data_IF_257880432278
#
_entry.id   IF_257880432278
#
_cell.length_a   1.000
_cell.length_b   1.000
_cell.length_c   1.000
_cell.angle_alpha   90.00
_cell.angle_beta   90.00
_cell.angle_gamma   90.00
#
_symmetry.space_group_name_H-M   'P 1'
#
loop_
_entity.id
_entity.type
_entity.pdbx_description
1 polymer ?
#
# COMPACT_ATOMS: atom_id res chain seq x y z
N UNK A 1 -4.65 -18.44 6.14
CA UNK A 1 -4.41 -17.51 5.39
C UNK A 1 -4.50 -16.18 5.92
N UNK A 2 -3.61 -15.36 6.55
CA UNK A 2 -4.22 -13.98 6.66
C UNK A 2 -2.92 -13.23 5.84
N UNK A 3 -3.56 -12.38 5.45
CA UNK A 3 -2.71 -11.28 4.26
C UNK A 3 -3.25 -9.85 5.05
N UNK A 4 -2.08 -9.25 4.84
CA UNK A 4 -2.59 -7.45 5.42
C UNK A 4 -1.68 -7.09 3.93
N UNK A 5 -2.38 -5.66 3.90
CA UNK A 5 -1.92 -4.62 3.27
C UNK A 5 -1.12 -3.69 3.81
N UNK A 6 -0.14 -3.38 3.72
CA UNK A 6 0.66 -2.23 5.10
C UNK A 6 2.16 -1.25 4.01
N UNK A 7 2.48 -0.30 4.93
CA UNK A 7 3.75 -0.02 4.49
C UNK A 7 4.72 -0.51 4.80
N UNK A 8 6.09 -0.37 4.07
CA UNK A 8 7.16 -1.03 4.28
C UNK A 8 8.23 -0.33 4.09
N UNK A 9 8.76 0.60 5.33
CA UNK A 9 10.25 1.57 4.90
C UNK A 9 10.96 1.07 4.32
N UNK A 10 11.37 2.10 3.18
CA UNK A 10 12.82 1.86 2.15
C UNK A 10 13.11 3.57 2.64
N UNK A 11 14.26 3.54 1.74
CA UNK A 11 14.86 4.44 1.58
C UNK A 11 16.33 5.19 2.62
N UNK A 12 16.64 6.16 2.59
CA UNK A 12 17.48 6.35 3.83
C UNK A 12 17.18 7.00 4.92
N UNK A 13 17.72 7.41 5.80
CA UNK A 13 17.41 8.19 7.24
C UNK A 13 16.65 9.42 6.97
N UNK A 14 17.57 10.21 6.11
CA UNK A 14 16.77 11.41 5.70
C UNK A 14 15.88 11.32 4.30
N UNK A 15 15.86 10.36 3.64
CA UNK A 15 14.75 10.09 2.84
C UNK A 15 14.04 8.70 2.95
N UNK A 16 12.95 9.20 3.49
CA UNK A 16 12.55 8.07 3.88
C UNK A 16 11.30 7.51 2.85
N UNK A 17 10.92 6.83 2.18
CA UNK A 17 10.00 6.49 1.69
C UNK A 17 9.54 5.07 1.72
N UNK A 18 7.83 4.84 1.33
CA UNK A 18 7.37 3.34 1.87
C UNK A 18 7.10 2.94 0.63
N UNK A 19 7.07 1.30 0.75
CA UNK A 19 6.06 0.59 -0.27
C UNK A 19 5.13 0.32 0.32
N UNK A 20 3.71 0.02 -0.33
CA UNK A 20 2.41 -0.78 0.00
C UNK A 20 2.83 -1.43 -0.43
N UNK A 21 2.46 -2.71 0.29
CA UNK A 21 3.07 -3.95 0.00
C UNK A 21 1.58 -5.06 0.67
N UNK A 22 1.59 -6.35 0.21
CA UNK A 22 0.95 -7.34 0.49
C UNK A 22 1.81 -8.30 1.25
N UNK A 23 1.09 -8.48 2.51
CA UNK A 23 2.19 -9.54 3.01
C UNK A 23 1.98 -10.71 4.08
N UNK A 24 2.27 -11.53 4.42
CA UNK A 24 2.09 -12.59 5.16
C UNK A 24 2.04 -12.65 6.44
N UNK A 25 0.74 -12.37 7.21
CA UNK A 25 0.54 -11.72 8.94
C UNK A 25 1.81 -12.53 9.51
N UNK A 26 2.00 -13.99 9.19
CA UNK A 26 2.58 -15.02 9.72
C UNK A 26 3.83 -14.64 9.65
N UNK A 27 4.68 -14.02 9.08
CA UNK A 27 5.90 -13.84 8.23
C UNK A 27 6.69 -12.56 8.33
N UNK A 28 6.63 -12.07 9.51
CA UNK A 28 6.43 -10.94 9.73
C UNK A 28 7.61 -10.36 9.67
N UNK A 29 9.03 -11.51 10.19
CA UNK A 29 10.71 -11.56 10.33
C UNK A 29 11.38 -11.00 9.29
N UNK A 30 11.11 -11.95 8.31
CA UNK A 30 12.11 -11.31 6.89
C UNK A 30 11.64 -9.89 5.95
N UNK A 31 10.77 -9.46 6.01
CA UNK A 31 10.85 -8.43 6.02
C UNK A 31 10.33 -8.52 4.26
N UNK A 32 10.05 -9.72 3.74
CA UNK A 32 9.12 -10.54 2.58
C UNK A 32 8.16 -10.50 2.42
N UNK A 33 7.48 -9.43 1.33
CA UNK A 33 6.36 -9.02 1.03
C UNK A 33 5.58 -9.83 -0.32
N UNK A 34 4.52 -10.53 -0.34
CA UNK A 34 3.78 -11.33 -1.50
C UNK A 34 3.84 -10.29 -2.36
N UNK A 35 3.55 -9.18 -3.01
CA UNK A 35 2.94 -8.69 -4.03
C UNK A 35 3.51 -6.92 -3.45
N UNK A 36 4.09 -5.88 -4.59
CA UNK A 36 4.31 -4.77 -4.15
C UNK A 36 3.28 -4.12 -4.85
N UNK A 37 1.74 -3.27 -3.95
CA UNK A 37 0.62 -2.55 -4.89
C UNK A 37 1.25 -0.99 -5.40
N UNK A 38 2.14 -0.75 -4.45
CA UNK A 38 2.26 0.61 -5.08
C UNK A 38 3.32 1.67 -4.08
N UNK A 39 3.73 2.82 -4.58
CA UNK A 39 4.88 3.33 -3.24
C UNK A 39 3.97 4.73 -3.12
N UNK A 40 4.58 5.17 -1.72
CA UNK A 40 4.42 6.34 -0.58
C UNK A 40 5.27 7.14 -0.25
N UNK A 41 5.46 8.74 -0.84
CA UNK A 41 6.66 9.41 -0.58
C UNK A 41 5.59 10.37 -0.08
N UNK A 42 6.05 10.36 1.34
CA UNK A 42 5.53 11.05 2.75
C UNK A 42 5.86 12.81 2.47
N UNK A 43 7.06 12.78 1.75
CA UNK A 43 8.11 14.06 1.44
C UNK A 43 7.83 14.80 0.25
N UNK A 44 7.29 13.84 -0.68
CA UNK A 44 6.65 14.53 -2.24
C UNK A 44 5.18 15.72 -1.81
N UNK A 45 5.54 16.56 -2.32
CA UNK A 45 3.90 17.58 -2.31
C UNK A 45 2.88 17.36 -3.23
N UNK A 46 1.82 17.51 -3.22
CA UNK A 46 0.83 16.86 -3.63
C UNK A 46 -0.26 15.80 -3.85
N UNK A 47 0.14 15.02 -5.15
CA UNK A 47 -0.16 13.17 -4.89
C UNK A 47 1.06 12.76 -4.80
N UNK A 48 1.01 12.03 -3.60
CA UNK A 48 2.52 11.94 -2.67
C UNK A 48 2.52 10.31 -2.75
N UNK A 49 1.44 9.51 -3.49
CA UNK A 49 1.59 7.79 -3.38
C UNK A 49 1.05 7.29 -4.60
N UNK A 50 1.33 6.36 -4.82
CA UNK A 50 0.79 5.60 -6.28
C UNK A 50 0.30 4.39 -5.92
N UNK A 51 -0.81 3.97 -6.03
CA UNK A 51 -1.04 2.63 -5.96
C UNK A 51 -1.97 1.72 -7.36
N UNK A 52 -1.40 0.58 -7.61
CA UNK A 52 -2.39 -0.33 -8.18
C UNK A 52 -3.44 -0.52 -7.70
N UNK A 53 -4.56 0.14 -7.94
CA UNK A 53 -6.03 0.32 -7.56
C UNK A 53 -6.46 -1.32 -7.86
N UNK A 54 -6.42 -1.62 -9.18
CA UNK A 54 -6.75 -3.13 -9.41
C UNK A 54 -6.36 -4.39 -8.33
N UNK A 55 -4.59 -4.36 -8.18
CA UNK A 55 -4.14 -5.31 -7.29
C UNK A 55 -4.62 -5.02 -6.03
N UNK A 56 -4.72 -3.89 -5.41
CA UNK A 56 -5.69 -3.80 -4.12
C UNK A 56 -7.05 -3.95 -4.16
N UNK A 57 -7.81 -4.30 -4.92
CA UNK A 57 -9.11 -4.38 -5.33
C UNK A 57 -8.53 -6.50 -5.22
N UNK A 58 -8.06 -6.65 -5.67
CA UNK A 58 -8.36 -8.37 -5.85
C UNK A 58 -7.51 -8.92 -4.56
N UNK A 59 -6.69 -7.86 -3.72
CA UNK A 59 -6.27 -8.82 -2.19
C UNK A 59 -7.27 -8.48 -1.63
N UNK A 60 -7.72 -6.86 -1.82
CA UNK A 60 -9.36 -7.00 -0.27
C UNK A 60 -10.64 -7.76 -0.97
N UNK A 61 -10.33 -8.67 -1.89
CA UNK A 61 -11.67 -9.31 -2.34
C UNK A 61 -11.24 -11.07 -1.71
N UNK A 62 -10.42 -11.07 -1.73
CA UNK A 62 -9.58 -12.14 -0.56
C UNK A 62 -9.22 -12.61 0.38
N UNK A 63 -9.89 -11.21 1.27
CA UNK A 63 -9.79 -11.08 2.46
C UNK A 63 -8.53 -10.24 3.56
N UNK A 64 -7.97 -9.94 2.34
CA UNK A 64 -6.53 -9.15 2.98
C UNK A 64 -6.90 -7.50 3.77
N UNK A 65 -6.66 -7.77 4.69
CA UNK A 65 -6.61 -6.25 5.74
C UNK A 65 -6.10 -5.06 5.52
N UNK A 66 -6.22 -4.15 4.73
CA UNK A 66 -5.08 -2.78 4.70
C UNK A 66 -5.06 -2.49 6.30
N UNK A 67 -3.64 -1.70 6.60
CA UNK A 67 -3.42 -0.92 7.72
C UNK A 67 -4.59 0.36 7.55
N UNK A 68 -4.72 1.29 8.37
CA UNK A 68 -5.68 2.54 8.76
C UNK A 68 -4.89 3.24 7.08
N UNK A 69 -3.80 3.60 7.40
CA UNK A 69 -3.07 4.50 6.45
C UNK A 69 -3.61 4.39 5.00
N UNK A 70 -3.23 3.04 4.41
CA UNK A 70 -3.51 2.13 3.16
C UNK A 70 -4.91 2.00 3.02
N UNK A 71 -5.71 2.13 3.59
CA UNK A 71 -6.97 2.22 3.66
C UNK A 71 -7.57 3.82 3.08
N UNK A 72 -6.56 4.82 4.13
CA UNK A 72 -7.18 5.95 3.51
C UNK A 72 -6.95 6.13 2.19
N UNK A 73 -5.60 5.48 1.78
CA UNK A 73 -5.15 5.40 0.52
C UNK A 73 -5.89 5.10 -0.67
N UNK A 74 -6.03 4.02 -0.68
CA UNK A 74 -7.23 3.38 -1.39
C UNK A 74 -8.16 4.32 -1.89
N UNK A 75 -8.65 4.56 -0.20
CA UNK A 75 -10.03 5.36 -0.14
C UNK A 75 -10.28 6.56 -1.43
N UNK A 76 -8.51 7.13 -1.41
CA UNK A 76 -8.29 8.37 -1.85
C UNK A 76 -8.36 8.35 -3.45
N UNK A 77 -7.51 6.81 -3.44
CA UNK A 77 -7.21 6.41 -5.16
C UNK A 77 -8.36 5.89 -6.06
N UNK A 78 -9.73 5.36 -5.56
CA UNK A 78 -10.87 4.96 -5.55
C UNK A 78 -11.53 6.49 -5.90
N UNK A 79 -11.64 7.30 -5.10
CA UNK A 79 -12.30 8.98 -5.55
C UNK A 79 -11.86 9.74 -6.71
N UNK A 80 -10.32 9.51 -6.99
CA UNK A 80 -9.60 10.24 -7.73
C UNK A 80 -9.38 9.14 -8.96
N UNK A 81 -10.14 7.87 -8.91
CA UNK A 81 -10.15 7.45 -10.66
C UNK A 81 -12.17 7.44 -10.94
N UNK A 82 -12.64 7.54 -9.76
CA UNK A 82 -14.22 8.14 -10.39
C UNK A 82 -14.13 9.20 -10.75
N UNK A 83 -13.22 10.46 -9.99
CA UNK A 83 -13.66 11.56 -10.81
C UNK A 83 -12.97 11.82 -12.50
N UNK A 84 -12.11 10.71 -12.67
CA UNK A 84 -11.37 10.74 -13.83
C UNK A 84 -11.99 10.07 -14.75
N UNK A 85 -13.34 9.36 -14.50
CA UNK A 85 -13.83 7.83 -15.44
C UNK A 85 -14.73 8.97 -16.50
#
# INVERSE_FOLDING_TARGET
MSVSIRLNRKGTKDRPYYKIVAVDSRKRRDGRYIEQLGIYDPLKEGVNFTIDLALAEKWLAVGAKPSETVSSMIRKARTAAAANA
#
